data_IF_193872799975
#
_entry.id   IF_193872799975
#
_cell.length_a   1.000
_cell.length_b   1.000
_cell.length_c   1.000
_cell.angle_alpha   90.00
_cell.angle_beta   90.00
_cell.angle_gamma   90.00
#
_symmetry.space_group_name_H-M   'P 1'
#
loop_
_entity.id
_entity.type
_entity.pdbx_description
1 polymer ?
#
# COMPACT_ATOMS: atom_id res chain seq x y z
N UNK A 1 -11.02 19.35 -4.91
CA UNK A 1 -10.29 18.71 -4.29
C UNK A 1 -11.59 17.47 -4.03
N UNK A 2 -11.83 16.55 -4.63
CA UNK A 2 -12.53 15.30 -3.88
C UNK A 2 -11.96 14.14 -3.12
N UNK A 3 -12.66 14.25 -1.52
CA UNK A 3 -11.78 13.30 -0.78
C UNK A 3 -13.14 12.69 0.42
N UNK A 4 -13.23 11.35 0.18
CA UNK A 4 -13.69 10.60 0.76
C UNK A 4 -13.03 9.99 2.35
N UNK A 5 -13.44 10.27 3.33
CA UNK A 5 -12.68 9.45 4.85
C UNK A 5 -13.71 8.86 5.65
N UNK A 6 -13.14 7.59 6.57
CA UNK A 6 -13.75 7.43 7.81
C UNK A 6 -13.07 7.38 8.89
N UNK A 7 -13.31 7.18 10.10
CA UNK A 7 -12.56 7.28 11.47
C UNK A 7 -13.46 7.17 12.39
N UNK A 8 -13.28 7.17 13.82
CA UNK A 8 -13.96 7.01 15.02
C UNK A 8 -14.30 8.55 15.12
N UNK A 9 -14.55 8.60 16.62
CA UNK A 9 -14.66 9.86 17.82
C UNK A 9 -13.23 10.23 17.44
N UNK A 10 -12.25 9.40 17.74
CA UNK A 10 -10.87 9.86 18.48
C UNK A 10 -10.07 9.81 17.05
N UNK A 11 -10.11 9.28 15.79
CA UNK A 11 -8.90 9.23 14.88
C UNK A 11 -9.66 8.93 13.64
N UNK A 12 -9.07 9.78 12.38
CA UNK A 12 -9.00 9.09 11.09
C UNK A 12 -8.63 7.32 10.75
N UNK A 13 -9.05 6.93 10.37
CA UNK A 13 -8.69 5.64 9.81
C UNK A 13 -8.84 5.27 8.32
N UNK A 14 -9.31 5.94 7.43
CA UNK A 14 -9.19 5.94 6.29
C UNK A 14 -9.33 6.82 5.24
N UNK A 15 -8.89 7.39 4.23
CA UNK A 15 -8.60 7.81 3.44
C UNK A 15 -8.83 8.19 1.95
N UNK A 16 -9.15 8.37 1.13
CA UNK A 16 -9.14 8.54 -0.41
C UNK A 16 -9.59 9.62 -1.20
N UNK A 17 -8.31 10.05 -1.61
CA UNK A 17 -8.37 11.63 -2.10
C UNK A 17 -7.94 12.27 -3.33
N UNK A 18 -8.35 12.85 -4.58
CA UNK A 18 -8.12 13.34 -5.20
C UNK A 18 -7.92 15.11 -5.28
N UNK A 19 -6.77 15.42 -5.76
CA UNK A 19 -6.57 16.65 -6.19
C UNK A 19 -5.97 17.22 -7.19
N UNK A 20 -6.52 18.53 -7.59
CA UNK A 20 -5.57 19.19 -8.73
C UNK A 20 -4.27 20.25 -8.52
N UNK A 21 -3.55 19.24 -7.90
CA UNK A 21 -1.95 20.01 -7.44
C UNK A 21 -2.19 20.68 -6.17
N UNK A 22 -3.29 19.90 -5.39
CA UNK A 22 -3.06 21.07 -3.74
C UNK A 22 -2.25 21.36 -2.80
N UNK A 23 -2.29 22.07 -2.16
CA UNK A 23 -0.99 22.18 -1.10
C UNK A 23 -1.13 21.10 0.01
N UNK A 24 -0.38 20.68 0.68
CA UNK A 24 -0.02 20.06 2.25
C UNK A 24 -1.20 20.37 3.33
N UNK A 25 -0.94 21.79 3.43
CA UNK A 25 -2.04 22.85 4.15
C UNK A 25 -3.02 22.66 3.62
N UNK A 26 -4.06 22.60 2.50
CA UNK A 26 -5.26 22.42 1.89
C UNK A 26 -5.58 21.19 2.38
N UNK A 27 -5.21 19.92 2.03
CA UNK A 27 -4.99 18.45 2.17
C UNK A 27 -5.55 18.58 3.82
N UNK A 28 -4.79 18.72 4.70
CA UNK A 28 -4.76 18.46 6.18
C UNK A 28 -6.01 19.55 6.65
N UNK A 29 -6.39 20.72 6.11
CA UNK A 29 -7.44 21.65 6.17
C UNK A 29 -8.72 20.64 6.47
N UNK A 30 -8.87 20.09 4.90
CA UNK A 30 -10.27 19.43 4.43
C UNK A 30 -10.12 18.49 5.35
N UNK A 31 -8.88 17.09 6.13
CA UNK A 31 -8.93 16.24 6.64
C UNK A 31 -9.45 16.22 8.13
N UNK A 32 -9.03 17.76 8.94
CA UNK A 32 -9.71 18.14 10.34
C UNK A 32 -11.24 18.83 10.07
N UNK A 33 -11.60 19.40 8.91
CA UNK A 33 -13.02 19.63 9.05
C UNK A 33 -13.49 18.42 8.58
N UNK A 34 -13.05 17.20 7.88
CA UNK A 34 -14.40 16.14 7.50
C UNK A 34 -14.03 15.36 9.04
N UNK A 35 -13.19 15.06 9.57
CA UNK A 35 -13.28 13.91 11.03
C UNK A 35 -14.24 14.89 12.03
N UNK A 36 -14.20 16.63 12.00
CA UNK A 36 -15.35 16.69 12.97
C UNK A 36 -16.20 16.67 12.34
N UNK A 37 -17.09 16.34 11.45
CA UNK A 37 -17.89 15.72 10.96
C UNK A 37 -18.12 14.65 11.44
N UNK A 38 -17.50 13.64 11.14
CA UNK A 38 -17.57 12.29 11.58
C UNK A 38 -18.13 12.08 13.15
N UNK A 39 -17.12 13.27 13.63
CA UNK A 39 -17.61 13.43 15.51
C UNK A 39 -19.05 13.16 15.08
N UNK A 40 -19.52 14.30 14.48
CA UNK A 40 -21.35 14.61 14.71
C UNK A 40 -21.83 13.55 14.22
N UNK A 41 -21.56 13.07 13.28
CA UNK A 41 -22.55 11.76 12.94
C UNK A 41 -22.51 10.50 13.37
N UNK A 42 -21.04 10.16 14.37
CA UNK A 42 -21.13 9.14 15.30
C UNK A 42 -21.76 9.56 16.31
N UNK A 43 -22.20 10.41 17.19
CA UNK A 43 -23.17 11.58 18.14
C UNK A 43 -24.37 10.69 17.91
N UNK A 44 -24.88 10.72 16.83
CA UNK A 44 -26.30 10.04 16.13
C UNK A 44 -26.23 8.99 16.35
N UNK A 45 -25.10 8.03 15.57
CA UNK A 45 -25.28 6.81 16.05
C UNK A 45 -25.13 6.17 17.07
N UNK A 46 -24.32 7.22 18.44
CA UNK A 46 -24.46 6.47 19.52
C UNK A 46 -25.60 6.85 20.05
N UNK A 47 -26.36 7.86 19.65
CA UNK A 47 -27.74 8.37 20.41
C UNK A 47 -28.80 7.28 20.22
N UNK A 48 -28.95 6.88 18.83
CA UNK A 48 -29.69 6.41 18.00
C UNK A 48 -29.53 4.00 18.64
N UNK A 49 -27.97 4.10 19.03
CA UNK A 49 -28.16 2.90 19.92
C UNK A 49 -28.62 3.16 21.29
N UNK A 50 -28.36 4.33 21.79
CA UNK A 50 -29.16 4.47 23.18
C UNK A 50 -30.48 4.27 23.55
N UNK A 51 -31.18 4.17 21.99
CA UNK A 51 -32.47 4.16 22.71
C UNK A 51 -32.85 2.79 21.71
N UNK A 52 -31.98 2.12 21.00
CA UNK A 52 -32.72 0.78 20.25
C UNK A 52 -31.78 -0.03 19.50
N UNK A 53 -30.70 0.41 20.44
CA UNK A 53 -29.46 -0.94 20.42
C UNK A 53 -29.84 -2.00 21.26
N UNK A 54 -28.98 -3.24 20.54
CA UNK A 54 -29.15 -4.41 21.38
C UNK A 54 -28.30 -4.58 22.07
N UNK A 55 -28.18 -5.72 22.96
CA UNK A 55 -26.86 -6.28 23.79
C UNK A 55 -25.63 -6.60 23.60
N UNK A 56 -24.73 -5.92 23.23
CA UNK A 56 -23.00 -6.56 22.83
C UNK A 56 -23.28 -7.74 23.43
N UNK A 57 -22.65 -8.69 22.40
CA UNK A 57 -22.13 -10.00 21.91
C UNK A 57 -20.99 -9.87 23.37
N UNK A 58 -20.62 -10.55 24.39
CA UNK A 58 -19.71 -11.07 24.84
C UNK A 58 -18.71 -11.73 24.33
N UNK A 59 -17.64 -11.63 23.64
CA UNK A 59 -16.81 -12.56 23.14
C UNK A 59 -15.07 -12.59 23.90
N UNK A 60 -15.34 -13.46 24.04
CA UNK A 60 -14.12 -14.08 24.89
C UNK A 60 -12.39 -14.06 24.17
N UNK A 61 -11.88 -13.35 24.89
CA UNK A 61 -10.58 -12.90 24.01
C UNK A 61 -9.45 -14.53 24.37
N UNK A 62 -9.18 -14.90 23.00
CA UNK A 62 -8.42 -15.85 22.90
C UNK A 62 -7.08 -16.33 24.46
N UNK A 63 -7.44 -17.15 25.19
CA UNK A 63 -6.25 -17.28 25.79
C UNK A 63 -5.05 -17.54 25.19
N UNK A 64 -3.68 -16.51 25.91
CA UNK A 64 -2.49 -16.82 25.56
C UNK A 64 -1.74 -17.83 26.23
N UNK A 65 -0.65 -18.76 25.56
CA UNK A 65 -0.17 -19.77 26.67
C UNK A 65 1.45 -19.19 27.04
N UNK A 66 1.03 -18.53 27.59
CA UNK A 66 2.38 -17.23 28.17
C UNK A 66 3.68 -18.30 28.30
N UNK A 67 3.70 -19.66 28.79
CA UNK A 67 4.75 -20.87 28.80
C UNK A 67 5.35 -20.94 27.29
N UNK A 68 4.42 -20.93 26.61
CA UNK A 68 4.90 -21.27 24.90
C UNK A 68 5.32 -20.26 24.13
N UNK A 69 4.74 -19.00 24.57
CA UNK A 69 5.20 -17.33 24.13
C UNK A 69 7.17 -17.09 24.63
N UNK A 70 6.65 -17.23 26.22
CA UNK A 70 8.05 -17.63 26.55
C UNK A 70 9.22 -18.42 26.05
N UNK A 71 8.67 -19.93 25.70
CA UNK A 71 9.72 -20.90 25.39
C UNK A 71 10.14 -20.48 23.60
N UNK A 72 9.05 -19.90 23.05
CA UNK A 72 9.25 -19.23 21.57
C UNK A 72 10.51 -18.23 21.82
N UNK A 73 10.16 -16.60 22.78
CA UNK A 73 11.10 -16.46 22.66
C UNK A 73 12.80 -16.02 22.78
N UNK A 74 12.72 -17.32 23.98
CA UNK A 74 14.03 -17.36 24.70
C UNK A 74 15.05 -18.26 23.53
N UNK A 75 14.11 -19.06 22.48
CA UNK A 75 14.51 -20.08 22.05
C UNK A 75 15.38 -19.01 20.40
N UNK A 76 14.35 -17.98 19.84
CA UNK A 76 13.85 -17.97 18.95
C UNK A 76 14.58 -16.09 18.43
N UNK A 77 14.64 -15.47 19.57
CA UNK A 77 14.20 -13.88 19.39
C UNK A 77 16.06 -13.23 19.01
N UNK A 78 16.91 -13.80 19.15
CA UNK A 78 18.20 -13.71 18.93
C UNK A 78 18.18 -13.80 17.54
N UNK A 79 17.80 -14.76 17.07
CA UNK A 79 18.22 -15.49 15.45
C UNK A 79 17.17 -14.62 14.96
N UNK A 80 15.73 -14.75 15.39
CA UNK A 80 15.04 -13.84 14.38
C UNK A 80 15.43 -12.26 14.64
N UNK A 81 16.34 -11.58 15.18
CA UNK A 81 16.66 -10.36 15.47
C UNK A 81 17.99 -10.04 14.42
N UNK A 82 18.91 -10.88 14.27
CA UNK A 82 19.81 -11.15 13.28
C UNK A 82 19.00 -11.52 11.81
N UNK A 83 18.30 -12.50 11.73
CA UNK A 83 17.31 -12.85 10.15
C UNK A 83 16.82 -11.47 9.94
N UNK A 84 16.27 -10.33 10.66
CA UNK A 84 15.22 -9.31 10.05
C UNK A 84 16.47 -8.24 9.65
N UNK A 85 17.47 -8.33 10.09
CA UNK A 85 19.04 -7.34 9.41
C UNK A 85 19.29 -7.65 8.20
N UNK A 86 18.94 -9.14 7.37
CA UNK A 86 18.96 -9.53 6.19
C UNK A 86 18.65 -8.72 4.88
N UNK A 87 18.94 -7.94 4.29
CA UNK A 87 18.36 -6.77 3.11
C UNK A 87 17.48 -7.24 2.02
N UNK A 88 17.89 -8.57 1.41
CA UNK A 88 17.43 -9.23 0.92
C UNK A 88 15.92 -9.75 0.96
N UNK A 89 14.59 -9.80 0.37
CA UNK A 89 14.07 -9.83 0.75
C UNK A 89 13.40 -11.79 1.20
N UNK A 90 13.73 -12.13 -0.40
CA UNK A 90 13.35 -13.88 -0.10
C UNK A 90 14.44 -14.23 0.63
N UNK A 91 15.79 -14.36 1.12
CA UNK A 91 16.43 -14.70 1.90
C UNK A 91 16.28 -14.69 3.64
N UNK A 92 15.77 -13.49 3.50
CA UNK A 92 15.26 -13.46 4.97
C UNK A 92 14.16 -14.15 5.03
N UNK A 93 12.97 -13.97 4.15
CA UNK A 93 11.77 -14.49 4.40
C UNK A 93 12.37 -16.12 4.40
N UNK A 94 13.19 -16.76 3.68
CA UNK A 94 13.72 -18.62 3.92
C UNK A 94 14.17 -18.31 5.09
N UNK A 95 15.01 -17.71 5.46
CA UNK A 95 15.86 -17.37 6.76
C UNK A 95 14.37 -17.43 8.01
N UNK A 96 13.49 -16.77 8.21
CA UNK A 96 12.58 -16.82 9.02
C UNK A 96 12.07 -18.29 9.07
N UNK A 97 11.49 -18.47 7.98
CA UNK A 97 11.08 -19.74 8.09
C UNK A 97 11.41 -20.77 8.54
N UNK A 98 12.85 -20.83 8.15
CA UNK A 98 13.70 -21.86 8.56
C UNK A 98 13.77 -22.13 10.38
N UNK A 99 14.04 -20.96 10.78
CA UNK A 99 13.85 -20.27 12.50
C UNK A 99 12.55 -21.00 13.03
N UNK A 100 11.35 -20.63 12.21
CA UNK A 100 10.11 -21.75 12.80
C UNK A 100 10.23 -23.01 12.41
N UNK A 101 10.34 -23.41 11.55
CA UNK A 101 10.52 -25.25 11.26
C UNK A 101 11.39 -25.85 12.38
N UNK A 102 12.63 -25.30 12.39
CA UNK A 102 13.75 -25.52 13.20
C UNK A 102 12.83 -25.77 15.03
N UNK A 103 12.00 -24.68 15.24
CA UNK A 103 11.61 -24.38 16.54
C UNK A 103 10.17 -25.78 16.27
N UNK A 104 9.69 -25.48 15.36
CA UNK A 104 8.61 -26.89 15.49
C UNK A 104 9.53 -28.46 15.98
N UNK A 105 10.43 -28.80 15.04
CA UNK A 105 10.76 -29.47 15.46
C UNK A 105 11.37 -30.46 16.46
N UNK A 106 11.71 -29.43 17.60
CA UNK A 106 12.07 -29.52 18.59
C UNK A 106 10.79 -29.74 19.98
N UNK A 107 9.38 -29.61 19.42
CA UNK A 107 8.47 -29.99 19.60
C UNK A 107 7.43 -31.93 19.61
N UNK A 108 7.25 -32.23 20.23
CA UNK A 108 6.78 -33.32 20.27
C UNK A 108 5.48 -33.35 19.21
N UNK A 109 5.27 -34.50 18.41
CA UNK A 109 3.80 -34.38 17.13
C UNK A 109 2.81 -33.98 17.80
N UNK A 110 2.27 -34.13 19.01
CA UNK A 110 1.00 -33.71 19.55
C UNK A 110 0.69 -32.78 20.09
N UNK A 111 1.91 -31.91 20.80
CA UNK A 111 2.08 -30.45 20.52
C UNK A 111 2.05 -29.69 19.59
N UNK A 112 2.86 -30.14 18.90
CA UNK A 112 2.27 -29.60 17.24
C UNK A 112 1.44 -29.59 16.43
N UNK A 113 0.53 -31.08 16.62
CA UNK A 113 -0.60 -30.81 16.25
C UNK A 113 -1.36 -29.89 16.85
N UNK A 114 -1.54 -29.89 18.46
CA UNK A 114 -2.14 -28.98 19.33
C UNK A 114 -2.35 -26.83 19.08
N UNK A 115 -1.07 -27.40 19.03
CA UNK A 115 -0.28 -25.57 19.03
C UNK A 115 0.18 -25.20 17.58
N UNK A 116 -0.37 -25.70 16.84
CA UNK A 116 0.65 -24.79 15.36
C UNK A 116 -0.75 -23.72 15.44
N UNK A 117 -1.23 -23.49 15.35
CA UNK A 117 -2.25 -22.18 15.49
C UNK A 117 -1.08 -21.20 15.85
N UNK A 118 -1.82 -21.19 17.71
CA UNK A 118 -0.35 -20.62 18.52
C UNK A 118 0.65 -20.50 18.34
N UNK A 119 1.74 -20.96 17.78
CA UNK A 119 2.82 -20.97 17.03
C UNK A 119 2.83 -19.86 16.11
N UNK A 120 2.11 -20.58 15.44
CA UNK A 120 2.24 -19.39 14.08
C UNK A 120 1.70 -17.87 14.58
N UNK A 121 0.97 -17.83 15.33
CA UNK A 121 0.43 -16.06 15.68
C UNK A 121 1.57 -15.50 16.32
N UNK A 122 2.26 -16.59 17.55
CA UNK A 122 2.98 -15.70 17.95
C UNK A 122 4.41 -15.67 17.67
N UNK A 123 5.02 -16.36 17.02
CA UNK A 123 5.96 -16.04 15.70
C UNK A 123 5.74 -14.66 15.07
N UNK A 124 4.43 -14.33 14.26
CA UNK A 124 4.31 -13.47 13.93
C UNK A 124 4.32 -12.04 14.98
N UNK A 125 4.17 -12.26 16.35
CA UNK A 125 3.77 -11.26 17.21
C UNK A 125 5.36 -10.64 17.50
N UNK A 126 6.02 -11.78 17.68
CA UNK A 126 7.42 -11.90 18.25
C UNK A 126 8.22 -10.90 17.07
N UNK A 127 7.92 -11.52 15.51
CA UNK A 127 8.10 -10.82 14.09
C UNK A 127 8.08 -9.44 14.63
N UNK A 128 7.28 -9.21 15.21
CA UNK A 128 6.23 -7.42 14.74
C UNK A 128 7.25 -7.07 15.83
N UNK A 129 7.36 -7.39 17.06
CA UNK A 129 7.44 -7.10 18.14
C UNK A 129 9.02 -6.38 18.08
N UNK A 130 10.13 -6.84 17.44
CA UNK A 130 11.22 -6.88 17.07
C UNK A 130 11.83 -5.98 16.15
N UNK A 131 10.81 -6.14 14.95
CA UNK A 131 10.74 -4.83 13.79
C UNK A 131 10.70 -3.40 14.28
N UNK A 132 8.94 -3.65 15.27
CA UNK A 132 9.23 -2.19 15.80
C UNK A 132 9.71 -1.84 16.75
N UNK A 133 10.58 -2.37 17.87
CA UNK A 133 11.56 -1.68 18.68
C UNK A 133 13.01 -1.51 18.03
N UNK A 134 13.25 -2.13 16.97
CA UNK A 134 14.33 -1.94 15.96
C UNK A 134 13.91 -0.50 15.36
N UNK A 135 13.08 -0.26 15.08
CA UNK A 135 13.01 1.02 14.10
C UNK A 135 12.57 2.20 15.56
N UNK A 136 12.03 2.25 16.51
CA UNK A 136 11.43 2.73 17.57
C UNK A 136 13.09 3.24 18.12
N UNK A 137 13.67 2.27 18.70
CA UNK A 137 14.92 2.47 19.38
C UNK A 137 16.23 2.91 18.80
N UNK A 138 16.46 1.84 17.76
CA UNK A 138 17.98 1.95 17.17
C UNK A 138 17.65 2.83 15.57
N UNK A 139 16.56 3.14 15.26
CA UNK A 139 16.51 4.91 14.00
C UNK A 139 16.33 3.81 12.88
N UNK A 140 16.89 2.41 13.08
CA UNK A 140 17.47 1.90 11.70
C UNK A 140 16.41 0.72 11.24
N UNK A 141 16.57 0.49 10.00
CA UNK A 141 15.31 -0.41 8.97
C UNK A 141 16.25 -1.54 9.03
N UNK A 142 15.45 -2.83 8.43
CA UNK A 142 15.41 -3.76 8.09
C UNK A 142 16.08 -4.25 7.34
N UNK A 143 16.48 -3.13 5.98
CA UNK A 143 16.73 -3.56 4.61
C UNK A 143 18.62 -2.17 4.82
N UNK A 144 18.60 -1.71 6.12
CA UNK A 144 19.53 -0.77 6.66
C UNK A 144 19.70 1.03 6.50
N UNK A 145 18.63 1.04 5.52
CA UNK A 145 17.89 2.28 5.62
C UNK A 145 17.74 3.29 7.28
N UNK A 146 17.74 4.59 6.85
CA UNK A 146 17.28 5.78 7.94
C UNK A 146 16.04 5.82 7.64
N UNK A 147 15.41 6.16 8.58
CA UNK A 147 14.04 6.34 8.44
C UNK A 147 12.95 7.11 6.95
N UNK A 148 14.43 8.49 6.29
CA UNK A 148 14.13 9.08 5.75
C UNK A 148 14.31 9.04 4.37
N UNK A 149 14.99 7.59 4.30
CA UNK A 149 15.77 7.01 2.93
C UNK A 149 15.02 6.42 2.13
N UNK A 150 15.16 6.78 0.79
CA UNK A 150 14.35 6.77 -0.25
C UNK A 150 15.07 5.12 -1.18
N UNK A 151 14.90 3.97 -1.38
CA UNK A 151 15.29 2.54 -1.90
C UNK A 151 15.80 3.42 -3.15
N UNK A 152 16.94 3.09 -3.97
CA UNK A 152 17.63 2.81 -5.29
C UNK A 152 16.71 3.02 -6.41
N UNK A 153 16.28 3.95 -7.41
CA UNK A 153 15.57 3.99 -8.63
C UNK A 153 16.59 4.00 -9.37
N UNK A 154 15.77 3.25 -10.77
CA UNK A 154 16.14 2.95 -11.93
C UNK A 154 15.00 3.12 -12.88
N UNK A 155 15.16 3.69 -13.95
CA UNK A 155 14.24 4.34 -14.88
C UNK A 155 15.04 3.80 -16.20
N UNK A 156 14.01 2.97 -16.96
CA UNK A 156 14.29 3.05 -18.46
C UNK A 156 12.90 3.20 -19.27
N UNK A 157 12.82 4.28 -20.01
CA UNK A 157 11.93 4.37 -21.31
C UNK A 157 11.87 3.89 -22.26
N UNK A 158 11.01 3.47 -23.53
CA UNK A 158 11.42 3.21 -24.55
C UNK A 158 11.81 2.09 -24.33
N UNK A 159 11.03 0.85 -23.45
CA UNK A 159 11.53 -0.27 -23.26
C UNK A 159 10.74 -1.35 -24.14
N UNK A 160 9.60 -0.87 -24.45
CA UNK A 160 8.98 -2.00 -25.74
C UNK A 160 8.87 -1.40 -27.08
N UNK A 161 9.15 -2.22 -28.19
CA UNK A 161 9.32 -1.80 -29.47
C UNK A 161 7.68 -1.56 -30.46
N UNK A 162 7.11 -1.74 -29.59
CA UNK A 162 5.54 -1.80 -30.19
C UNK A 162 4.61 -1.04 -29.80
N UNK A 163 4.92 -0.80 -28.51
CA UNK A 163 3.93 0.54 -28.23
C UNK A 163 3.67 1.94 -28.03
N UNK A 164 2.81 2.16 -28.05
CA UNK A 164 3.11 4.04 -28.15
C UNK A 164 4.02 4.62 -27.40
N UNK A 165 4.12 4.07 -26.00
CA UNK A 165 5.19 4.42 -25.22
C UNK A 165 5.54 3.45 -23.77
N UNK A 166 6.14 3.63 -23.49
CA UNK A 166 6.59 2.51 -22.07
C UNK A 166 7.50 3.07 -21.65
N UNK A 167 7.49 2.69 -20.61
CA UNK A 167 8.51 2.86 -18.80
C UNK A 167 8.54 1.49 -18.27
N UNK A 168 10.03 0.89 -17.81
CA UNK A 168 10.07 0.67 -16.50
C UNK A 168 10.89 1.47 -15.56
N UNK A 169 9.96 1.42 -14.57
CA UNK A 169 10.66 2.06 -13.43
C UNK A 169 10.71 1.11 -12.61
N UNK A 170 12.04 0.96 -11.41
CA UNK A 170 12.00 0.21 -10.48
C UNK A 170 12.34 0.98 -9.11
N UNK A 171 11.82 0.56 -8.24
CA UNK A 171 12.67 0.99 -6.75
C UNK A 171 12.84 0.21 -5.84
N UNK A 172 13.57 0.04 -5.71
CA UNK A 172 14.53 -1.28 -4.99
C UNK A 172 13.92 -2.47 -5.44
N UNK A 173 13.27 -3.45 -4.61
CA UNK A 173 12.67 -4.43 -4.94
C UNK A 173 10.73 -4.35 -5.51
N UNK A 174 10.49 -3.38 -6.06
CA UNK A 174 9.43 -2.75 -6.77
C UNK A 174 9.76 -2.53 -8.22
N UNK A 175 8.93 -3.20 -9.31
CA UNK A 175 9.60 -3.16 -10.41
C UNK A 175 7.87 -2.78 -10.83
N UNK A 176 7.50 -1.81 -12.08
CA UNK A 176 6.58 -1.60 -12.81
C UNK A 176 7.16 -1.37 -14.35
N UNK A 177 6.54 -2.41 -15.19
CA UNK A 177 6.54 -2.19 -16.68
C UNK A 177 5.28 -1.59 -17.10
N UNK A 178 5.10 -0.35 -17.08
CA UNK A 178 4.20 0.57 -17.57
C UNK A 178 4.32 0.95 -19.29
N UNK A 179 3.11 0.43 -19.90
CA UNK A 179 2.73 1.28 -21.50
C UNK A 179 1.79 2.44 -21.56
N UNK A 180 1.80 2.88 -22.15
CA UNK A 180 0.20 3.76 -22.79
C UNK A 180 0.50 3.68 -23.92
N UNK A 181 -1.31 3.45 -24.25
CA UNK A 181 -1.79 2.97 -26.12
C UNK A 181 -2.89 4.28 -26.23
N UNK A 182 -2.88 5.07 -27.30
CA UNK A 182 -3.16 6.13 -27.72
C UNK A 182 -4.29 5.41 -28.52
N UNK A 183 -5.57 5.67 -28.81
CA UNK A 183 -6.58 5.19 -29.53
C UNK A 183 -8.07 6.54 -30.00
N UNK A 184 -8.52 5.99 -30.86
CA UNK A 184 -9.54 6.88 -30.82
C UNK A 184 -10.97 6.94 -30.16
N UNK A 185 -12.03 7.84 -30.58
CA UNK A 185 -13.23 8.05 -29.72
C UNK A 185 -14.04 6.48 -29.58
N UNK A 186 -13.78 5.76 -30.32
CA UNK A 186 -14.36 4.50 -30.31
C UNK A 186 -13.92 3.68 -29.35
N UNK A 187 -12.94 3.72 -28.87
CA UNK A 187 -11.85 2.95 -28.17
C UNK A 187 -12.65 3.82 -26.61
N UNK A 188 -12.98 4.42 -26.54
CA UNK A 188 -13.57 5.39 -24.94
C UNK A 188 -14.09 4.24 -23.97
N UNK A 189 -13.90 4.27 -22.91
CA UNK A 189 -14.52 3.34 -22.11
C UNK A 189 -16.34 3.54 -21.85
N UNK A 190 -17.29 2.74 -21.86
CA UNK A 190 -18.60 3.13 -21.64
C UNK A 190 -19.27 2.99 -20.77
N UNK A 191 -19.35 3.55 -19.70
CA UNK A 191 -19.66 3.46 -18.12
C UNK A 191 -21.19 3.37 -18.28
N UNK A 192 -21.95 1.82 -17.99
CA UNK A 192 -22.76 2.29 -16.97
C UNK A 192 -23.27 1.68 -15.84
N UNK A 193 -23.39 2.78 -15.30
CA UNK A 193 -23.54 2.98 -13.79
C UNK A 193 -24.89 3.87 -12.91
N UNK A 194 -25.03 3.22 -11.94
CA UNK A 194 -26.21 4.12 -11.24
C UNK A 194 -26.62 5.41 -11.39
N UNK A 195 -25.20 5.45 -10.44
CA UNK A 195 -25.13 7.51 -10.93
C UNK A 195 -24.61 8.23 -11.93
N UNK A 196 -23.83 7.67 -12.81
CA UNK A 196 -23.28 7.93 -13.87
C UNK A 196 -23.18 6.89 -15.53
N UNK A 197 -23.54 7.21 -16.45
CA UNK A 197 -24.05 6.85 -17.61
C UNK A 197 -23.08 7.74 -18.75
N UNK A 198 -22.38 7.23 -19.75
CA UNK A 198 -21.24 8.00 -20.23
C UNK A 198 -20.08 7.12 -20.37
N UNK A 199 -19.20 7.86 -20.97
CA UNK A 199 -17.56 7.73 -21.48
C UNK A 199 -16.56 7.95 -20.87
N UNK A 200 -15.23 7.39 -20.91
CA UNK A 200 -14.81 7.74 -19.98
C UNK A 200 -13.09 7.50 -21.15
N UNK A 201 -12.66 8.44 -21.42
CA UNK A 201 -11.54 8.98 -22.68
C UNK A 201 -9.82 8.54 -21.81
N UNK A 202 -10.04 8.41 -20.39
CA UNK A 202 -8.37 7.77 -20.06
C UNK A 202 -8.65 6.57 -19.16
N UNK A 203 -8.38 5.83 -18.82
CA UNK A 203 -8.55 5.24 -18.47
C UNK A 203 -7.05 3.93 -17.34
N UNK A 204 -6.92 3.36 -16.31
CA UNK A 204 -5.45 2.73 -16.59
C UNK A 204 -5.71 1.36 -15.81
N UNK A 205 -5.21 0.16 -16.49
CA UNK A 205 -5.34 -1.20 -15.66
C UNK A 205 -3.71 -1.77 -15.18
N UNK A 206 -4.28 -2.04 -14.16
CA UNK A 206 -2.90 -2.65 -12.33
C UNK A 206 -3.07 -3.68 -12.58
N UNK A 207 -1.69 -4.69 -13.21
CA UNK A 207 -1.88 -6.34 -13.07
C UNK A 207 -0.86 -6.83 -11.51
N UNK A 208 -1.48 -7.51 -11.48
CA UNK A 208 -0.23 -7.96 -10.00
C UNK A 208 -0.34 -9.50 -10.45
N UNK A 209 0.09 -10.12 -11.25
CA UNK A 209 0.89 -11.51 -11.18
C UNK A 209 1.39 -11.98 -10.21
N UNK A 210 0.87 -13.41 -9.93
CA UNK A 210 1.51 -14.35 -8.75
C UNK A 210 3.22 -13.98 -8.64
N UNK A 211 3.98 -14.05 -9.67
CA UNK A 211 5.42 -14.23 -10.08
C UNK A 211 5.65 -13.19 -9.23
N UNK A 212 5.67 -11.71 -9.08
CA UNK A 212 5.59 -10.13 -8.75
C UNK A 212 6.43 -10.61 -7.21
N UNK A 213 5.79 -11.52 -6.54
CA UNK A 213 6.09 -11.87 -5.08
C UNK A 213 6.49 -13.46 -4.91
N UNK A 214 6.71 -13.76 -6.44
CA UNK A 214 7.61 -14.90 -5.97
C UNK A 214 6.84 -16.35 -5.61
N UNK A 215 5.07 -15.72 -6.23
CA UNK A 215 4.29 -16.99 -5.59
C UNK A 215 3.65 -17.75 -6.79
N UNK A 216 3.12 -18.60 -6.78
CA UNK A 216 1.93 -19.50 -7.52
C UNK A 216 0.99 -19.19 -7.75
N UNK A 217 0.21 -18.89 -8.29
CA UNK A 217 -1.54 -18.84 -8.45
C UNK A 217 -2.25 -19.11 -9.80
N UNK A 218 -3.03 -19.24 -9.99
CA UNK A 218 -3.81 -18.97 -10.73
C UNK A 218 -4.16 -17.63 -12.02
N UNK A 219 -4.13 -17.69 -12.77
CA UNK A 219 -4.19 -16.27 -13.75
C UNK A 219 -6.09 -16.00 -13.85
N UNK A 220 -6.28 -15.53 -13.44
CA UNK A 220 -8.26 -14.86 -13.32
C UNK A 220 -8.10 -13.71 -13.47
N UNK A 221 -9.28 -12.86 -13.95
CA UNK A 221 -10.02 -11.82 -13.82
C UNK A 221 -8.94 -11.12 -12.81
N UNK A 222 -9.34 -9.70 -12.75
CA UNK A 222 -8.62 -8.82 -11.97
C UNK A 222 -9.51 -9.05 -10.31
N UNK A 223 -8.38 -8.53 -9.50
CA UNK A 223 -9.32 -8.55 -7.95
C UNK A 223 -9.53 -7.33 -7.73
N UNK A 224 -9.72 -6.97 -6.39
CA UNK A 224 -10.46 -5.98 -5.93
C UNK A 224 -9.29 -4.97 -5.79
N UNK A 225 -8.24 -5.88 -5.12
CA UNK A 225 -6.72 -4.85 -5.01
C UNK A 225 -6.14 -4.42 -6.00
N UNK A 226 -6.15 -5.23 -7.36
CA UNK A 226 -5.76 -4.08 -8.49
C UNK A 226 -6.60 -3.34 -9.33
N UNK A 227 -8.03 -3.85 -8.74
CA UNK A 227 -8.84 -2.92 -9.53
C UNK A 227 -8.54 -0.77 -8.32
N UNK A 228 -8.51 -1.26 -7.02
CA UNK A 228 -8.28 -0.22 -5.78
C UNK A 228 -7.30 0.31 -6.53
N UNK A 229 -5.83 -0.31 -6.37
CA UNK A 229 -4.52 0.79 -6.77
C UNK A 229 -4.61 1.00 -8.33
N UNK A 230 -5.46 0.00 -9.62
CA UNK A 230 -5.35 0.98 -10.61
C UNK A 230 -6.10 2.18 -10.56
N UNK A 231 -7.46 2.51 -9.67
CA UNK A 231 -8.18 3.49 -9.71
C UNK A 231 -7.26 4.78 -8.73
N UNK A 232 -6.65 4.74 -8.13
CA UNK A 232 -5.44 5.00 -6.84
C UNK A 232 -4.30 5.83 -8.13
N UNK A 233 -3.89 4.98 -9.10
CA UNK A 233 -3.18 5.62 -9.58
C UNK A 233 -3.92 6.38 -11.00
N UNK A 234 -4.59 5.89 -11.65
CA UNK A 234 -5.42 6.61 -12.52
C UNK A 234 -5.95 7.88 -11.75
N UNK A 235 -6.44 7.78 -10.54
CA UNK A 235 -6.52 9.10 -9.97
C UNK A 235 -5.52 10.27 -9.77
N UNK A 236 -4.49 9.67 -9.62
CA UNK A 236 -3.10 10.25 -9.59
C UNK A 236 -2.54 11.07 -10.82
N UNK A 237 -2.78 10.46 -11.84
CA UNK A 237 -2.68 10.96 -13.22
C UNK A 237 -3.24 11.79 -14.03
N UNK A 238 -4.83 11.64 -13.55
CA UNK A 238 -5.99 12.86 -14.04
C UNK A 238 -5.57 14.44 -13.99
N UNK A 239 -4.97 14.91 -13.11
CA UNK A 239 -4.30 16.24 -13.07
C UNK A 239 -3.75 16.94 -13.84
N UNK A 240 -3.01 15.75 -14.58
CA UNK A 240 -1.46 16.01 -15.41
C UNK A 240 -2.05 15.73 -17.02
N UNK A 241 -3.15 15.33 -17.32
CA UNK A 241 -3.63 15.41 -18.40
C UNK A 241 -3.90 16.51 -19.32
N UNK A 242 -3.75 16.51 -20.66
CA UNK A 242 -4.25 17.39 -21.75
C UNK A 242 -5.68 17.17 -21.34
N UNK A 243 -6.43 18.55 -21.91
CA UNK A 243 -7.61 18.76 -22.00
C UNK A 243 -7.97 17.85 -23.53
N UNK A 244 -9.38 17.51 -23.68
CA UNK A 244 -9.54 16.62 -24.86
C UNK A 244 -9.76 17.40 -25.72
N UNK A 245 -10.00 18.77 -25.72
CA UNK A 245 -9.79 19.30 -27.13
C UNK A 245 -8.80 19.81 -27.40
N UNK A 246 -7.62 19.53 -26.64
CA UNK A 246 -5.62 19.87 -27.20
C UNK A 246 -5.52 18.46 -27.40
N UNK A 247 -5.91 17.55 -26.90
CA UNK A 247 -5.36 15.91 -27.22
C UNK A 247 -6.24 15.20 -27.30
N UNK A 248 -7.19 14.83 -28.51
CA UNK A 248 -8.29 14.28 -28.59
C UNK A 248 -7.96 12.87 -28.93
N UNK A 249 -7.27 12.33 -28.07
CA UNK A 249 -7.09 10.40 -28.10
C UNK A 249 -7.53 10.38 -26.81
N UNK A 250 -8.22 9.08 -27.13
CA UNK A 250 -8.48 7.80 -25.67
C UNK A 250 -6.93 7.61 -25.23
N UNK A 251 -6.59 7.25 -24.10
CA UNK A 251 -5.90 6.63 -23.81
C UNK A 251 -5.76 5.59 -22.48
N UNK A 252 -5.12 4.76 -23.08
CA UNK A 252 -5.02 3.58 -22.20
C UNK A 252 -3.82 3.30 -21.71
N UNK A 253 -3.69 3.44 -20.13
CA UNK A 253 -2.42 2.88 -19.58
C UNK A 253 -2.50 1.54 -18.66
N UNK A 254 -1.65 0.45 -18.88
CA UNK A 254 -1.67 -0.67 -18.63
C UNK A 254 -0.38 -0.54 -17.54
N UNK A 255 -0.21 -0.98 -16.38
CA UNK A 255 0.83 -1.06 -14.94
C UNK A 255 1.22 -2.70 -15.00
N UNK A 256 2.10 -3.08 -15.51
CA UNK A 256 2.65 -4.55 -14.91
C UNK A 256 3.42 -4.30 -14.00
N UNK A 257 3.47 -5.21 -12.54
CA UNK A 257 4.10 -5.01 -11.51
C UNK A 257 4.72 -6.61 -11.90
N UNK A 258 6.38 -6.14 -11.86
CA UNK A 258 7.25 -7.18 -12.33
C UNK A 258 7.58 -7.41 -10.65
N UNK A 259 8.00 -7.25 -10.25
CA UNK A 259 8.21 -7.52 -8.33
C UNK A 259 7.52 -6.10 -7.65
N UNK A 260 7.60 -6.98 -6.80
CA UNK A 260 6.71 -6.55 -5.57
C UNK A 260 7.65 -6.28 -4.04
N UNK A 261 7.73 -5.25 -3.52
CA UNK A 261 8.37 -5.24 -1.83
C UNK A 261 7.98 -4.21 -1.47
N UNK A 262 6.48 -3.27 -1.63
CA UNK A 262 5.91 -2.32 -0.83
C UNK A 262 5.86 -1.36 -2.29
N UNK A 263 4.39 -0.84 -2.16
CA UNK A 263 3.99 0.18 -2.62
C UNK A 263 4.09 -0.03 -4.36
N UNK A 264 3.87 -1.18 -4.77
CA UNK A 264 3.86 -0.86 -6.51
C UNK A 264 2.77 -0.36 -6.85
N UNK A 265 1.41 0.26 -6.50
CA UNK A 265 0.78 1.15 -7.20
C UNK A 265 1.58 2.65 -7.44
N UNK A 266 2.24 3.20 -6.33
CA UNK A 266 2.79 4.59 -6.35
C UNK A 266 4.33 4.38 -7.41
N UNK A 267 4.85 3.19 -7.44
CA UNK A 267 5.69 2.82 -8.78
C UNK A 267 4.53 2.60 -10.39
N UNK A 268 3.25 2.50 -10.37
CA UNK A 268 2.65 2.65 -11.61
C UNK A 268 2.56 3.97 -12.25
N UNK A 269 2.31 4.91 -10.75
CA UNK A 269 1.68 6.49 -11.28
C UNK A 269 3.65 6.82 -11.59
N UNK A 270 4.23 6.53 -11.13
CA UNK A 270 5.73 6.89 -11.60
C UNK A 270 5.88 6.69 -13.17
N UNK A 271 5.62 5.38 -13.41
CA UNK A 271 6.01 4.64 -14.77
C UNK A 271 4.62 5.05 -15.81
N UNK A 272 3.81 5.67 -15.13
CA UNK A 272 2.73 5.97 -15.75
C UNK A 272 3.20 7.48 -16.39
N UNK A 273 3.78 8.47 -15.84
CA UNK A 273 3.89 9.06 -15.92
C UNK A 273 5.30 9.67 -17.04
N UNK A 274 6.23 8.61 -17.07
CA UNK A 274 7.11 8.44 -18.16
C UNK A 274 6.34 7.84 -19.47
N UNK A 275 6.08 7.09 -19.37
CA UNK A 275 5.01 6.31 -20.59
C UNK A 275 4.33 7.35 -21.08
N UNK A 276 3.40 7.97 -20.71
CA UNK A 276 2.55 8.94 -21.07
C UNK A 276 3.69 9.63 -21.88
N UNK A 277 4.72 10.49 -21.54
CA UNK A 277 6.09 11.03 -22.13
C UNK A 277 6.25 10.29 -22.97
N UNK A 278 6.77 9.37 -23.31
CA UNK A 278 7.24 8.57 -24.21
C UNK A 278 6.45 8.30 -25.49
N UNK A 279 5.49 8.15 -25.27
CA UNK A 279 3.79 8.28 -26.29
C UNK A 279 3.77 9.58 -26.45
N UNK A 280 4.42 10.64 -26.47
CA UNK A 280 3.93 11.89 -26.78
C UNK A 280 2.72 12.72 -26.34
N UNK A 281 2.40 12.27 -25.44
CA UNK A 281 1.06 12.65 -24.67
C UNK A 281 1.49 14.36 -23.98
N UNK A 282 0.77 15.00 -24.32
CA UNK A 282 1.74 16.81 -23.57
C UNK A 282 0.82 16.94 -22.42
N UNK A 283 1.44 16.28 -21.13
CA UNK A 283 1.47 16.12 -19.90
C UNK A 283 1.78 17.54 -19.22
N UNK A 284 0.96 17.94 -18.32
CA UNK A 284 1.04 19.40 -17.77
C UNK A 284 2.29 19.38 -16.80
N UNK A 285 2.76 18.13 -16.54
CA UNK A 285 3.71 17.94 -15.63
C UNK A 285 4.15 16.86 -15.10
N UNK A 286 5.20 16.01 -15.22
CA UNK A 286 5.94 15.02 -14.26
C UNK A 286 4.85 14.58 -12.81
N UNK A 287 4.31 13.50 -12.79
CA UNK A 287 4.26 12.77 -11.60
C UNK A 287 5.06 11.49 -10.82
N UNK A 288 5.15 11.95 -9.16
CA UNK A 288 5.33 10.65 -8.79
C UNK A 288 4.73 10.59 -7.70
N UNK A 289 5.08 9.48 -6.67
CA UNK A 289 4.89 8.68 -5.92
C UNK A 289 4.96 8.30 -4.69
N UNK A 290 5.02 7.99 -3.55
CA UNK A 290 5.41 7.63 -2.40
C UNK A 290 4.61 7.04 -1.63
N UNK A 291 5.17 5.56 -0.90
CA UNK A 291 4.33 5.37 0.68
C UNK A 291 5.13 5.38 1.32
N UNK A 292 4.87 5.85 2.50
CA UNK A 292 4.78 5.79 3.98
C UNK A 292 4.15 5.37 4.82
N UNK A 293 4.92 5.05 6.01
CA UNK A 293 4.39 4.35 7.13
C UNK A 293 4.72 5.20 8.52
N UNK A 294 4.46 4.62 9.48
CA UNK A 294 4.48 4.70 10.75
C UNK A 294 4.60 3.43 11.79
N UNK A 295 5.16 3.45 12.87
CA UNK A 295 5.17 2.67 13.82
C UNK A 295 4.95 3.52 15.02
N UNK A 296 4.04 3.31 16.11
CA UNK A 296 3.56 4.23 17.59
C UNK A 296 4.11 3.21 18.45
N UNK A 297 4.59 3.45 19.33
CA UNK A 297 4.35 2.66 20.42
C UNK A 297 4.35 3.45 21.85
N UNK A 298 2.88 3.28 22.63
CA UNK A 298 3.21 4.89 23.49
C UNK A 298 3.59 5.98 22.65
N UNK A 299 4.14 7.26 23.34
CA UNK A 299 4.64 8.08 23.31
C UNK A 299 5.49 8.21 22.02
N UNK A 300 6.28 6.68 21.67
CA UNK A 300 7.33 6.91 20.79
C UNK A 300 7.10 6.86 19.39
N UNK A 301 7.43 7.35 17.95
CA UNK A 301 6.69 7.55 16.71
C UNK A 301 8.12 7.39 16.08
N UNK A 302 8.29 6.64 14.45
CA UNK A 302 8.78 6.59 14.09
C UNK A 302 8.23 7.07 12.43
N UNK A 303 8.35 8.06 11.73
CA UNK A 303 7.46 7.42 10.35
C UNK A 303 8.55 7.46 9.03
N UNK A 304 8.55 6.54 8.50
CA UNK A 304 8.96 5.67 7.72
C UNK A 304 8.69 6.03 5.88
N UNK A 305 9.61 6.63 5.25
CA UNK A 305 9.52 7.11 4.10
C UNK A 305 10.27 5.68 3.03
N UNK A 306 9.37 5.75 1.62
CA UNK A 306 8.97 4.39 1.11
C UNK A 306 9.43 3.21 1.88
N UNK A 307 7.98 2.67 2.51
CA UNK A 307 7.68 1.65 3.24
C UNK A 307 8.02 0.15 2.45
N UNK A 308 8.70 -0.87 2.64
CA UNK A 308 8.65 -2.11 2.71
C UNK A 308 7.41 -3.01 2.63
N UNK A 309 7.62 -3.85 2.09
CA UNK A 309 5.80 -5.07 2.56
C UNK A 309 6.03 -5.59 3.86
N UNK A 310 7.20 -5.55 4.47
CA UNK A 310 6.84 -6.13 5.89
C UNK A 310 6.90 -4.66 6.60
N UNK A 311 7.00 -3.79 6.57
CA UNK A 311 6.82 -1.98 6.99
C UNK A 311 5.57 -2.31 7.02
N UNK A 312 5.03 -2.10 6.08
CA UNK A 312 3.80 -2.23 6.15
C UNK A 312 2.83 -2.45 6.86
N UNK A 313 2.90 -4.45 6.70
CA UNK A 313 2.82 -5.15 7.20
C UNK A 313 2.18 -5.31 8.78
N UNK A 314 3.52 -4.83 9.43
CA UNK A 314 4.03 -4.94 10.54
C UNK A 314 3.72 -3.57 11.02
N UNK A 315 3.78 -2.35 10.92
CA UNK A 315 3.19 -1.06 10.91
C UNK A 315 2.39 -0.82 11.29
N UNK A 316 2.07 0.59 11.85
CA UNK A 316 0.31 1.05 12.09
C UNK A 316 -0.49 2.02 10.72
N UNK A 317 0.58 2.26 9.94
CA UNK A 317 -0.40 3.09 8.82
C UNK A 317 0.71 2.79 7.12
N UNK A 318 -0.26 2.71 6.08
CA UNK A 318 -0.08 2.87 5.07
C UNK A 318 -0.73 4.08 4.45
N UNK A 319 0.22 5.17 4.21
CA UNK A 319 0.08 6.48 3.51
C UNK A 319 0.23 6.72 2.64
N UNK A 320 -0.07 6.87 1.11
CA UNK A 320 0.72 7.09 -0.01
C UNK A 320 0.20 8.42 -0.72
N UNK A 321 0.92 9.18 -0.71
CA UNK A 321 0.96 10.56 -2.05
C UNK A 321 1.69 10.85 -2.88
N UNK A 322 1.18 11.14 -4.01
CA UNK A 322 1.32 11.36 -5.32
C UNK A 322 1.06 12.85 -5.46
N UNK A 323 1.86 13.70 -6.49
CA UNK A 323 1.59 14.79 -6.88
C UNK A 323 3.06 15.15 -7.60
N UNK A 324 2.84 16.24 -8.32
CA UNK A 324 4.25 17.45 -9.22
C UNK A 324 4.57 17.87 -7.83
N UNK A 325 5.84 18.82 -8.23
CA UNK A 325 6.63 20.09 -7.68
C UNK A 325 5.37 20.73 -7.17
N UNK A 326 4.41 21.02 -7.56
CA UNK A 326 3.47 22.17 -6.88
C UNK A 326 1.98 21.67 -6.01
N UNK A 327 1.67 19.96 -5.74
CA UNK A 327 1.32 19.83 -5.27
C UNK A 327 0.70 18.47 -5.13
N UNK A 328 -0.15 18.09 -4.23
CA UNK A 328 -0.57 16.66 -4.32
C UNK A 328 -2.29 16.65 -5.53
N UNK A 329 -1.63 15.53 -5.76
CA UNK A 329 -2.86 14.52 -6.81
C UNK A 329 -3.25 13.74 -6.40
N UNK A 330 -3.15 12.69 -5.59
CA UNK A 330 -4.05 12.04 -4.62
C UNK A 330 -2.95 11.58 -3.10
N UNK A 331 -4.04 11.34 -2.70
CA UNK A 331 -3.56 10.71 -1.27
C UNK A 331 -4.86 9.59 -0.89
N UNK A 332 -3.77 8.41 0.15
CA UNK A 332 -4.69 7.61 0.28
C UNK A 332 -3.82 7.28 1.56
N UNK A 333 -4.87 6.69 2.55
CA UNK A 333 -4.10 6.44 4.32
C UNK A 333 -5.23 5.83 4.64
N UNK A 334 -4.29 4.57 5.02
CA UNK A 334 -5.15 3.23 5.83
C UNK A 334 -4.51 3.24 6.95
N UNK A 335 -4.82 3.50 8.21
CA UNK A 335 -4.59 3.09 9.43
C UNK A 335 -5.25 2.13 9.96
N UNK A 336 -4.31 1.71 10.71
CA UNK A 336 -4.62 -0.39 11.44
C UNK A 336 -4.88 0.30 12.65
#
# INVERSE_FOLDING_TARGET
LNLVMAGTADGIVMVEAGANEASEDDMMAALEFGHERIKQLIEIQIKLRGLLGKEKLVVEAPQVDEELKSKIHEKTAAKLTEAMQISGKHERSDTIKQIREDFKAELSPEELEEKAGAIKELFHDLEKDIVRNLVLDKHYRVDGRGLADVRPITIQVGYLPRVHGSAVFTRGETQALVSTTLGTASDEQRIDSLEYKGTKSFFLHYNFPAFCTGEVKFLSGPGRREIGHGMLAERSLIPILPDKDKFPYTIRIVSEILESNGSSSMASVCGGSLSLMDAGVPIKAPVAGIAMGMIKDGDRVAILSDILGSEDHLGDMDFKVTGTLKGINALQMDIK
#
